data_IF_811849229120
#
_entry.id   IF_811849229120
#
_cell.length_a   1.000
_cell.length_b   1.000
_cell.length_c   1.000
_cell.angle_alpha   90.00
_cell.angle_beta   90.00
_cell.angle_gamma   90.00
#
_symmetry.space_group_name_H-M   'P 1'
#
loop_
_entity.id
_entity.type
_entity.pdbx_description
1 polymer ?
#
# COMPACT_ATOMS: atom_id res chain seq x y z
N UNK A 1 -30.65 -11.54 2.22
CA UNK A 1 -30.68 -10.78 1.46
C UNK A 1 -30.83 -9.13 1.29
N UNK A 2 -29.52 -8.61 2.16
CA UNK A 2 -29.27 -7.21 2.44
C UNK A 2 -27.63 -7.15 2.12
N UNK A 3 -27.46 -6.52 1.12
CA UNK A 3 -25.96 -5.63 0.42
C UNK A 3 -26.10 -5.27 -0.91
N UNK A 4 -27.37 -4.48 -1.09
CA UNK A 4 -27.01 -3.58 -2.24
C UNK A 4 -27.58 -2.87 -1.78
N UNK A 5 -26.71 -1.48 -1.41
CA UNK A 5 -26.86 -0.33 -1.47
C UNK A 5 -26.05 0.57 -0.42
N UNK A 6 -24.58 1.16 -1.06
CA UNK A 6 -23.74 1.66 -0.98
C UNK A 6 -22.87 1.68 -1.86
N UNK A 7 -22.67 2.99 -2.64
CA UNK A 7 -21.77 3.26 -4.02
C UNK A 7 -20.63 3.13 -4.01
N UNK A 8 -20.01 1.48 -4.00
CA UNK A 8 -18.75 1.08 -3.86
C UNK A 8 -17.75 1.52 -5.22
N UNK A 9 -18.07 2.24 -5.95
CA UNK A 9 -17.53 3.05 -7.24
C UNK A 9 -17.18 4.16 -7.44
N UNK A 10 -17.57 4.82 -6.30
CA UNK A 10 -17.20 6.54 -5.99
C UNK A 10 -16.11 6.60 -5.37
N UNK A 11 -16.53 6.30 -3.87
CA UNK A 11 -14.89 5.96 -2.95
C UNK A 11 -13.79 5.71 -3.45
N UNK A 12 -13.72 4.46 -3.83
CA UNK A 12 -12.36 3.77 -4.06
C UNK A 12 -11.52 5.31 -5.08
N UNK A 13 -12.32 5.58 -6.14
CA UNK A 13 -11.67 6.76 -7.50
C UNK A 13 -11.38 7.77 -6.62
N UNK A 14 -11.85 8.28 -5.40
CA UNK A 14 -11.63 9.66 -5.08
C UNK A 14 -10.63 9.44 -4.02
N UNK A 15 -10.16 8.10 -3.19
CA UNK A 15 -9.03 8.29 -2.94
C UNK A 15 -7.70 7.66 -3.63
N UNK A 16 -7.93 7.28 -4.45
CA UNK A 16 -6.70 7.07 -5.66
C UNK A 16 -6.64 8.20 -6.31
N UNK A 17 -7.54 8.87 -6.49
CA UNK A 17 -7.07 10.48 -7.13
C UNK A 17 -6.10 11.27 -5.74
N UNK A 18 -6.56 11.08 -4.88
CA UNK A 18 -6.02 11.33 -3.43
C UNK A 18 -4.67 11.57 -3.27
N UNK A 19 -4.24 9.96 -3.69
CA UNK A 19 -2.99 9.17 -3.35
C UNK A 19 -2.40 10.10 -4.69
N UNK A 20 -2.59 9.83 -5.57
CA UNK A 20 -1.51 10.44 -6.88
C UNK A 20 -1.34 11.59 -6.02
N UNK A 21 -2.52 12.85 -6.47
CA UNK A 21 -2.08 13.95 -5.76
C UNK A 21 -0.95 14.22 -4.65
N UNK A 22 -1.23 13.48 -3.21
CA UNK A 22 -0.45 13.51 -2.55
C UNK A 22 1.14 12.98 -3.07
N UNK A 23 0.97 12.15 -3.84
CA UNK A 23 2.22 11.10 -3.58
C UNK A 23 3.11 12.54 -4.84
N UNK A 24 2.23 12.81 -5.81
CA UNK A 24 3.33 13.63 -6.84
C UNK A 24 3.31 15.49 -6.37
N UNK A 25 2.83 15.68 -5.38
CA UNK A 25 2.99 17.02 -4.78
C UNK A 25 4.44 17.38 -4.27
N UNK A 26 5.04 17.04 -3.86
CA UNK A 26 6.70 17.35 -3.27
C UNK A 26 7.26 17.22 -4.32
N UNK A 27 7.16 17.22 -5.64
CA UNK A 27 7.50 17.12 -7.14
C UNK A 27 7.31 18.60 -7.50
N UNK A 28 6.27 18.86 -7.28
CA UNK A 28 5.44 20.29 -7.99
C UNK A 28 5.95 21.48 -6.98
N UNK A 29 5.96 21.09 -5.20
CA UNK A 29 6.32 21.85 -4.55
C UNK A 29 7.91 22.16 -4.72
N UNK A 30 8.70 21.22 -4.74
CA UNK A 30 10.02 21.25 -5.22
C UNK A 30 10.78 22.31 -6.25
N UNK A 31 9.81 21.98 -7.50
CA UNK A 31 9.63 22.11 -8.77
C UNK A 31 9.32 23.88 -8.85
N UNK A 32 8.52 24.66 -7.69
CA UNK A 32 7.84 25.89 -7.77
C UNK A 32 9.06 26.75 -6.62
N UNK A 33 9.98 26.15 -5.87
CA UNK A 33 11.17 26.64 -5.33
C UNK A 33 12.23 26.67 -5.88
N UNK A 34 12.89 25.65 -6.85
CA UNK A 34 14.15 25.46 -7.67
C UNK A 34 14.77 26.70 -8.06
N UNK A 35 15.66 27.04 -7.28
CA UNK A 35 16.78 28.39 -8.15
C UNK A 35 17.35 27.97 -9.75
N UNK A 36 17.62 26.76 -9.45
CA UNK A 36 18.48 26.54 -10.82
C UNK A 36 17.42 25.10 -11.57
N UNK A 37 17.79 25.24 -12.72
CA UNK A 37 17.51 24.58 -13.84
C UNK A 37 17.52 23.17 -13.44
N UNK A 38 19.28 23.06 -13.88
CA UNK A 38 19.52 20.91 -13.39
C UNK A 38 19.23 20.50 -12.14
N UNK A 39 19.30 21.68 -10.92
CA UNK A 39 18.96 20.59 -9.56
C UNK A 39 17.52 20.77 -9.35
N UNK A 40 16.86 21.83 -9.79
CA UNK A 40 15.04 21.43 -10.48
C UNK A 40 14.94 19.92 -10.59
N UNK A 41 15.27 19.61 -11.97
CA UNK A 41 15.17 18.87 -12.76
C UNK A 41 15.80 17.70 -12.24
N UNK A 42 16.60 17.72 -12.00
CA UNK A 42 16.99 16.09 -10.86
C UNK A 42 16.29 15.78 -10.07
N UNK A 43 16.37 16.94 -8.49
CA UNK A 43 15.57 16.60 -7.69
C UNK A 43 13.92 16.22 -7.69
N UNK A 44 13.56 16.71 -8.62
CA UNK A 44 11.98 16.78 -8.96
C UNK A 44 11.59 15.58 -9.75
N UNK A 45 12.98 15.33 -10.82
CA UNK A 45 12.40 14.09 -11.38
C UNK A 45 12.88 12.52 -10.76
N UNK A 46 13.74 12.69 -9.48
CA UNK A 46 14.00 11.34 -8.10
C UNK A 46 12.61 11.57 -7.99
N UNK A 47 11.78 12.73 -7.40
CA UNK A 47 10.76 12.77 -6.40
C UNK A 47 9.44 11.88 -7.39
N UNK A 48 9.05 12.56 -8.63
CA UNK A 48 8.71 11.66 -9.74
C UNK A 48 8.82 10.09 -9.56
N UNK A 49 9.81 9.65 -9.71
CA UNK A 49 10.43 8.24 -10.20
C UNK A 49 9.27 7.58 -8.35
N UNK A 50 9.99 8.33 -7.36
CA UNK A 50 9.62 7.76 -6.41
C UNK A 50 8.37 7.95 -5.94
N UNK A 51 7.45 8.71 -6.38
CA UNK A 51 5.90 8.96 -6.81
C UNK A 51 5.47 7.71 -7.49
N UNK A 52 5.75 7.65 -8.39
CA UNK A 52 5.67 7.02 -9.03
C UNK A 52 5.71 5.04 -8.82
N UNK A 53 6.90 5.06 -8.62
CA UNK A 53 6.67 3.30 -7.29
C UNK A 53 5.69 3.74 -6.26
N UNK A 54 5.90 4.98 -5.75
CA UNK A 54 4.82 4.42 -4.58
C UNK A 54 3.15 4.37 -5.35
N UNK A 55 2.70 4.88 -6.14
CA UNK A 55 1.21 4.32 -6.78
C UNK A 55 1.45 3.14 -7.29
N UNK A 56 2.34 2.43 -7.86
CA UNK A 56 2.97 1.43 -8.20
C UNK A 56 2.28 0.36 -7.49
N UNK A 57 2.61 0.24 -6.08
CA UNK A 57 2.43 -0.11 -4.70
C UNK A 57 1.23 -0.36 -4.48
N UNK A 58 0.40 1.25 -4.14
CA UNK A 58 -0.71 0.95 -3.94
C UNK A 58 -1.85 0.89 -5.46
N UNK A 59 -1.68 0.66 -6.59
CA UNK A 59 -2.12 -0.30 -7.20
C UNK A 59 -1.83 -1.51 -7.35
N UNK A 60 -0.74 -1.79 -6.51
CA UNK A 60 -0.21 -3.44 -6.29
C UNK A 60 0.20 -3.98 -7.90
N UNK A 61 0.89 -3.10 -8.47
CA UNK A 61 1.88 -3.40 -9.54
C UNK A 61 2.30 -4.31 -9.50
N UNK A 62 3.32 -3.57 -7.97
CA UNK A 62 4.61 -3.79 -7.65
C UNK A 62 4.22 -4.58 -6.10
N UNK A 63 4.78 -6.20 -6.13
CA UNK A 63 4.20 -6.37 -4.50
C UNK A 63 5.38 -5.76 -3.61
N UNK A 64 4.88 -4.83 -2.94
CA UNK A 64 5.45 -4.24 -1.50
C UNK A 64 4.58 -4.08 -0.79
N UNK A 65 4.83 -3.96 0.59
CA UNK A 65 4.25 -3.39 1.79
C UNK A 65 3.49 -2.49 1.85
N UNK A 66 2.63 -1.66 1.61
CA UNK A 66 1.65 -0.34 1.29
C UNK A 66 1.87 0.63 2.72
N UNK A 67 1.90 0.43 3.80
CA UNK A 67 2.36 1.39 4.39
C UNK A 67 3.73 1.78 4.74
N UNK A 68 4.76 0.57 4.42
CA UNK A 68 6.57 0.58 4.11
C UNK A 68 6.50 1.53 3.12
N UNK A 69 5.85 1.45 1.70
CA UNK A 69 6.61 2.40 0.65
C UNK A 69 5.95 3.69 1.24
N UNK A 70 4.64 3.75 1.93
CA UNK A 70 3.97 5.53 1.98
C UNK A 70 5.00 5.80 3.21
N UNK A 71 5.35 5.39 4.53
CA UNK A 71 6.76 5.56 5.30
C UNK A 71 8.24 5.97 4.83
N UNK A 72 8.39 5.17 3.89
CA UNK A 72 9.77 5.02 2.82
C UNK A 72 9.46 6.38 2.26
N UNK A 73 8.36 7.06 1.36
CA UNK A 73 8.43 7.92 0.64
C UNK A 73 8.18 9.22 1.46
N UNK A 74 7.45 9.29 2.66
CA UNK A 74 7.23 10.12 4.03
C UNK A 74 8.62 10.78 4.26
N UNK A 75 9.67 9.87 4.47
CA UNK A 75 10.78 10.26 4.91
C UNK A 75 11.71 10.67 3.83
N UNK A 76 11.79 9.61 2.39
CA UNK A 76 12.78 10.44 1.58
C UNK A 76 12.81 11.35 0.84
N UNK A 77 11.28 11.91 0.43
CA UNK A 77 11.01 13.35 -0.07
C UNK A 77 11.11 14.36 1.05
N UNK A 78 11.33 14.38 2.09
CA UNK A 78 11.84 15.92 2.70
C UNK A 78 13.47 15.39 2.47
N UNK A 79 13.93 14.46 2.99
CA UNK A 79 15.64 14.44 2.40
C UNK A 79 16.46 14.89 0.98
N UNK A 80 15.90 14.26 0.18
CA UNK A 80 15.86 14.97 -1.00
C UNK A 80 15.55 16.11 -1.48
N UNK A 81 14.47 16.93 -0.58
CA UNK A 81 14.66 18.49 -1.17
C UNK A 81 15.33 19.18 -0.05
N UNK A 82 15.85 18.54 1.59
CA UNK A 82 16.80 19.20 1.90
C UNK A 82 17.73 19.28 1.36
N UNK A 83 18.71 18.00 0.84
CA UNK A 83 19.70 17.67 -0.09
C UNK A 83 19.43 18.54 -1.33
N UNK A 84 18.61 18.84 -2.10
CA UNK A 84 18.43 19.86 -2.95
C UNK A 84 18.83 21.32 -2.36
N UNK A 85 18.18 21.72 -1.79
CA UNK A 85 17.99 22.91 -0.96
C UNK A 85 19.51 23.41 -0.47
N UNK A 86 20.62 22.25 -0.31
CA UNK A 86 21.89 22.29 0.06
C UNK A 86 22.90 23.09 -0.90
N UNK A 87 22.25 21.62 -2.25
CA UNK A 87 23.33 22.03 -3.65
C UNK A 87 22.88 23.67 -3.55
N UNK A 88 21.78 23.94 -4.09
CA UNK A 88 21.23 25.18 -4.65
C UNK A 88 21.72 26.33 -3.19
N UNK A 89 22.19 26.28 -2.32
CA UNK A 89 22.75 27.17 -1.44
C UNK A 89 24.19 27.58 -1.57
N UNK A 90 24.49 26.26 -2.34
CA UNK A 90 26.31 26.24 -2.62
C UNK A 90 26.64 27.30 -3.51
N UNK A 91 25.38 27.61 -4.75
CA UNK A 91 25.53 28.41 -5.67
C UNK A 91 25.13 30.36 -4.70
N UNK A 92 26.31 30.86 -5.20
CA UNK A 92 26.55 32.12 -4.80
C UNK A 92 25.56 33.37 -5.17
N UNK A 93 24.33 32.68 -5.93
CA UNK A 93 23.43 34.13 -6.93
C UNK A 93 22.74 34.42 -5.12
N UNK A 94 22.72 36.15 -4.80
CA UNK A 94 21.57 36.20 -3.95
C UNK A 94 20.06 35.76 -4.36
N UNK A 95 19.21 35.04 -3.56
CA UNK A 95 18.14 34.68 -3.50
C UNK A 95 17.11 35.87 -4.54
N UNK A 96 16.54 35.72 -5.51
CA UNK A 96 15.48 36.46 -6.09
C UNK A 96 14.24 36.78 -4.88
N UNK A 97 13.35 38.11 -5.23
CA UNK A 97 12.45 38.77 -4.53
C UNK A 97 11.54 38.11 -4.63
N UNK A 98 11.03 37.64 -3.61
CA UNK A 98 9.66 36.70 -3.11
C UNK A 98 10.03 35.36 -2.83
N UNK A 99 11.88 35.03 -3.09
CA UNK A 99 11.62 33.04 -2.24
C UNK A 99 11.70 33.24 -1.37
N UNK A 100 11.83 33.97 -0.22
CA UNK A 100 11.43 33.68 1.16
C UNK A 100 10.50 33.10 1.59
N UNK A 101 9.17 33.93 0.91
CA UNK A 101 7.97 33.40 1.06
C UNK A 101 7.38 32.51 0.99
N UNK A 102 7.81 32.21 -0.61
CA UNK A 102 7.83 30.73 -1.68
C UNK A 102 8.16 29.60 -0.66
N UNK A 103 9.46 29.52 -0.07
CA UNK A 103 9.91 28.64 0.32
C UNK A 103 9.51 28.56 2.04
N UNK A 104 8.79 29.64 2.81
CA UNK A 104 8.01 28.94 3.96
C UNK A 104 7.37 28.63 3.55
N UNK A 105 6.70 29.07 2.43
CA UNK A 105 4.89 28.15 2.15
C UNK A 105 5.28 26.82 1.88
N UNK A 106 6.25 26.63 1.00
CA UNK A 106 6.74 25.04 0.80
C UNK A 106 7.26 24.04 1.85
N UNK A 107 8.30 24.46 2.96
CA UNK A 107 8.09 23.87 3.95
C UNK A 107 7.15 23.66 5.17
N UNK A 108 5.88 25.20 5.08
CA UNK A 108 4.64 24.71 5.88
C UNK A 108 4.07 23.53 5.39
N UNK A 109 3.79 23.76 3.45
CA UNK A 109 2.69 22.33 2.97
C UNK A 109 4.13 21.13 3.22
N UNK A 110 5.15 20.91 2.71
CA UNK A 110 5.77 19.62 3.26
C UNK A 110 5.60 19.12 4.48
N UNK A 111 5.71 20.35 5.70
CA UNK A 111 5.53 19.62 7.33
C UNK A 111 4.53 19.27 7.60
N UNK A 112 3.40 20.09 7.23
CA UNK A 112 1.79 19.83 6.91
C UNK A 112 1.42 17.87 6.34
N UNK A 113 1.90 17.71 5.32
CA UNK A 113 1.99 16.75 4.47
C UNK A 113 2.28 15.45 5.01
N UNK A 114 3.85 15.85 5.69
CA UNK A 114 4.81 14.85 7.01
C UNK A 114 3.72 14.54 7.83
N UNK A 115 3.39 15.08 9.17
CA UNK A 115 2.29 15.46 9.46
C UNK A 115 1.00 14.40 10.06
N UNK A 116 0.34 14.60 8.71
CA UNK A 116 -0.48 13.89 7.89
C UNK A 116 -0.70 12.54 8.09
N UNK A 117 0.67 12.64 7.13
CA UNK A 117 0.90 11.08 6.86
C UNK A 117 1.06 9.87 8.31
N UNK A 118 1.71 10.59 9.00
CA UNK A 118 2.38 9.93 10.81
C UNK A 118 1.35 9.87 11.34
N UNK A 119 0.41 10.99 11.15
CA UNK A 119 -1.21 10.77 12.15
C UNK A 119 -1.69 9.62 11.41
N UNK A 120 -2.00 9.51 10.01
CA UNK A 120 -2.64 8.40 9.21
C UNK A 120 -2.13 6.99 9.28
N UNK A 121 -0.66 7.40 9.16
CA UNK A 121 -0.23 5.97 9.60
C UNK A 121 -0.21 5.47 11.00
N UNK A 122 0.16 6.00 11.69
CA UNK A 122 -0.36 6.03 13.53
C UNK A 122 -1.96 5.36 13.78
N UNK A 123 -2.54 6.48 13.16
CA UNK A 123 -4.15 5.47 13.55
C UNK A 123 -4.40 4.65 12.95
N UNK A 124 -3.82 4.40 11.21
CA UNK A 124 -4.18 3.00 10.97
C UNK A 124 -3.24 1.78 11.67
N UNK A 125 -2.01 2.13 12.03
CA UNK A 125 -1.55 1.07 13.14
C UNK A 125 -1.96 0.47 13.98
N UNK A 126 -3.07 1.82 14.91
CA UNK A 126 -4.19 1.54 16.08
C UNK A 126 -4.95 0.50 15.58
N UNK A 127 -5.92 0.75 14.41
CA UNK A 127 -7.13 0.37 14.18
C UNK A 127 -7.03 -1.23 13.82
N UNK A 128 -5.67 -1.66 12.89
CA UNK A 128 -5.11 -3.33 12.36
C UNK A 128 -5.03 -3.85 13.56
N UNK A 129 -4.30 -3.21 14.68
CA UNK A 129 -4.33 -3.87 15.72
C UNK A 129 -5.02 -4.58 16.19
N UNK A 130 -6.76 -4.43 16.22
CA UNK A 130 -7.46 -5.02 16.59
C UNK A 130 -8.47 -5.74 15.87
N UNK A 131 -7.51 -6.41 15.04
CA UNK A 131 -7.71 -7.75 14.22
C UNK A 131 -9.07 -7.39 13.22
N UNK A 132 -9.91 -6.75 13.54
CA UNK A 132 -11.07 -6.27 12.38
C UNK A 132 -10.86 -6.06 11.14
N UNK A 133 -9.76 -6.30 10.33
CA UNK A 133 -9.46 -5.89 9.14
C UNK A 133 -9.09 -7.34 8.28
N UNK A 134 -9.51 -7.82 7.16
CA UNK A 134 -9.39 -8.96 6.65
C UNK A 134 -7.93 -8.90 5.64
N UNK A 135 -7.14 -9.43 5.02
CA UNK A 135 -6.37 -9.90 4.32
C UNK A 135 -6.60 -9.35 2.85
N UNK A 136 -5.96 -8.74 2.22
CA UNK A 136 -6.50 -8.68 0.71
C UNK A 136 -6.88 -10.21 -0.13
N UNK A 137 -7.48 -9.95 -1.27
CA UNK A 137 -7.85 -10.91 -2.06
C UNK A 137 -6.82 -11.75 -2.47
N UNK A 138 -5.94 -10.31 -2.62
CA UNK A 138 -3.98 -10.99 -3.55
C UNK A 138 -3.45 -11.46 -3.18
N UNK A 139 -3.73 -11.72 -1.54
CA UNK A 139 -2.79 -12.59 -0.33
C UNK A 139 -3.25 -14.29 -0.40
N UNK A 140 -4.58 -14.46 -0.98
CA UNK A 140 -4.23 -15.77 -1.65
C UNK A 140 -3.45 -16.01 -3.10
N UNK A 141 -3.03 -17.75 -2.91
CA UNK A 141 -2.37 -17.60 -3.53
C UNK A 141 -2.87 -17.70 -5.14
N UNK A 142 -1.86 -17.82 -5.94
CA UNK A 142 -1.97 -18.11 -7.46
C UNK A 142 -2.68 -19.39 -7.46
N UNK A 143 -3.81 -20.13 -7.89
CA UNK A 143 -4.39 -20.97 -8.26
C UNK A 143 -4.01 -21.81 -9.33
N UNK A 144 -3.53 -23.14 -9.22
CA UNK A 144 -2.85 -23.86 -10.53
C UNK A 144 -3.88 -24.20 -11.68
N UNK A 145 -3.98 -24.57 -12.67
CA UNK A 145 -4.40 -25.01 -13.75
C UNK A 145 -5.96 -25.85 -13.15
N UNK A 146 -6.64 -25.96 -13.47
CA UNK A 146 -7.91 -26.76 -12.95
C UNK A 146 -8.59 -26.52 -12.01
N UNK A 147 -7.81 -25.07 -11.48
CA UNK A 147 -8.54 -24.76 -10.28
C UNK A 147 -8.89 -23.74 -9.97
N UNK A 148 -10.25 -23.08 -9.88
CA UNK A 148 -10.58 -21.52 -9.73
C UNK A 148 -11.53 -21.51 -8.64
N UNK A 149 -11.62 -20.04 -8.59
CA UNK A 149 -12.27 -19.23 -7.37
C UNK A 149 -13.97 -19.48 -7.62
N UNK A 150 -14.86 -20.15 -6.96
CA UNK A 150 -16.48 -19.84 -7.02
C UNK A 150 -17.13 -19.10 -6.03
N UNK A 151 -16.23 -18.78 -5.00
CA UNK A 151 -16.84 -17.34 -4.41
C UNK A 151 -15.83 -17.16 -3.72
N UNK A 152 -16.10 -16.01 -3.07
CA UNK A 152 -15.11 -14.62 -2.12
C UNK A 152 -15.12 -13.84 -1.69
N UNK A 153 -15.10 -14.08 -0.40
CA UNK A 153 -15.83 -12.97 0.69
C UNK A 153 -14.97 -12.79 2.17
N UNK A 154 -15.71 -12.42 2.85
CA UNK A 154 -14.75 -12.04 4.47
C UNK A 154 -15.39 -12.56 5.22
N UNK A 155 -14.79 -13.50 5.90
CA UNK A 155 -15.15 -14.04 7.17
C UNK A 155 -14.62 -13.61 8.40
N UNK A 156 -15.56 -13.15 9.20
CA UNK A 156 -14.90 -13.18 10.79
C UNK A 156 -15.40 -13.86 11.98
N UNK A 157 -14.83 -13.78 12.85
CA UNK A 157 -14.73 -14.58 13.90
C UNK A 157 -14.39 -14.09 15.52
N UNK A 158 -14.24 -14.91 16.06
CA UNK A 158 -13.27 -14.53 17.68
C UNK A 158 -11.80 -13.91 17.44
N UNK A 159 -11.00 -14.95 16.28
CA UNK A 159 -9.93 -15.05 15.69
C UNK A 159 -9.35 -13.68 14.82
N UNK A 160 -10.31 -12.92 14.71
CA UNK A 160 -10.38 -11.81 13.58
C UNK A 160 -11.23 -11.81 12.69
N UNK A 161 -10.87 -10.93 11.64
CA UNK A 161 -11.31 -11.54 10.18
C UNK A 161 -10.84 -11.65 9.36
N UNK A 162 -10.74 -12.76 8.31
CA UNK A 162 -9.94 -13.50 7.16
C UNK A 162 -10.67 -13.43 6.00
N UNK A 163 -10.04 -13.32 4.96
CA UNK A 163 -10.38 -13.32 3.51
C UNK A 163 -10.56 -15.11 3.71
N UNK A 164 -11.92 -15.22 2.80
CA UNK A 164 -11.94 -16.84 2.16
C UNK A 164 -12.27 -16.68 1.03
N UNK A 165 -12.05 -18.26 0.51
CA UNK A 165 -12.18 -18.64 -0.99
C UNK A 165 -12.46 -20.06 -1.28
N UNK A 166 -13.81 -20.15 -1.66
CA UNK A 166 -14.32 -21.62 -2.45
C UNK A 166 -13.11 -21.42 -3.32
N UNK A 167 -13.10 -22.97 -3.38
CA UNK A 167 -12.47 -23.43 -5.13
C UNK A 167 -12.78 -24.96 -5.26
N UNK A 168 -13.15 -24.94 -6.82
CA UNK A 168 -13.65 -25.81 -7.19
C UNK A 168 -12.47 -26.44 -8.22
N UNK A 169 -12.58 -28.11 -8.76
CA UNK A 169 -11.45 -28.71 -9.68
C UNK A 169 -12.58 -28.62 -11.12
N UNK A 170 -12.33 -28.21 -11.69
CA UNK A 170 -12.80 -28.66 -13.16
C UNK A 170 -12.16 -30.01 -13.45
N UNK A 171 -11.15 -30.58 -13.30
CA UNK A 171 -10.68 -31.77 -13.35
C UNK A 171 -10.78 -33.10 -12.52
N UNK A 172 -12.04 -32.77 -11.74
CA UNK A 172 -12.67 -33.92 -11.13
C UNK A 172 -11.89 -33.87 -9.78
N UNK A 173 -11.04 -33.16 -9.49
CA UNK A 173 -10.01 -33.46 -8.17
C UNK A 173 -10.78 -33.60 -6.71
N UNK A 174 -10.20 -35.01 -6.41
CA UNK A 174 -10.35 -34.88 -5.02
C UNK A 174 -10.19 -33.83 -3.98
N UNK A 175 -11.06 -33.43 -3.04
CA UNK A 175 -10.91 -32.53 -2.10
C UNK A 175 -9.47 -32.55 -1.28
N UNK A 176 -8.90 -33.50 -0.85
CA UNK A 176 -7.39 -33.74 -0.47
C UNK A 176 -6.48 -33.67 -1.38
N UNK A 177 -6.57 -34.01 -2.81
CA UNK A 177 -5.84 -33.47 -4.09
C UNK A 177 -6.00 -32.05 -4.42
N UNK A 178 -6.56 -31.50 -4.49
CA UNK A 178 -6.89 -30.17 -4.21
C UNK A 178 -5.74 -29.55 -3.69
N UNK A 179 -5.93 -29.68 -2.04
CA UNK A 179 -5.37 -29.43 -1.04
C UNK A 179 -3.74 -29.11 -1.20
N UNK A 180 -3.32 -30.47 -1.92
CA UNK A 180 -2.27 -30.89 -2.18
C UNK A 180 -1.68 -30.53 -2.94
N UNK A 181 -2.09 -29.82 -4.52
CA UNK A 181 -1.46 -29.27 -5.59
C UNK A 181 -1.65 -28.20 -5.16
N UNK A 182 -2.26 -27.55 -4.30
CA UNK A 182 -1.92 -26.03 -4.04
C UNK A 182 -0.93 -25.69 -2.89
N UNK A 183 -0.06 -27.12 -2.12
CA UNK A 183 0.84 -27.20 -1.20
C UNK A 183 0.31 -26.75 -0.01
N UNK A 184 -0.87 -26.46 0.03
CA UNK A 184 -1.54 -26.19 1.55
C UNK A 184 -1.72 -27.18 2.42
N UNK A 185 -1.30 -28.11 2.37
CA UNK A 185 -1.25 -29.62 3.35
C UNK A 185 -0.87 -28.55 5.28
N UNK A 186 -0.19 -27.97 5.17
CA UNK A 186 -0.29 -27.15 6.18
C UNK A 186 -0.36 -25.74 6.24
N UNK A 187 -0.40 -25.02 6.53
CA UNK A 187 -0.73 -23.18 7.03
C UNK A 187 0.45 -23.05 6.11
N UNK A 188 0.74 -22.05 5.97
CA UNK A 188 2.00 -21.39 5.17
C UNK A 188 1.88 -19.65 6.12
N UNK A 189 3.13 -19.08 6.96
CA UNK A 189 2.96 -17.38 7.59
C UNK A 189 3.65 -17.36 6.93
N UNK A 190 3.97 -16.40 6.17
CA UNK A 190 4.63 -15.18 5.86
C UNK A 190 4.86 -13.72 6.32
N UNK A 191 5.68 -13.06 6.37
CA UNK A 191 5.20 -11.75 6.63
C UNK A 191 4.88 -11.10 5.89
N UNK A 192 4.36 -9.96 6.36
CA UNK A 192 3.20 -9.13 5.60
C UNK A 192 4.01 -7.79 4.91
N UNK A 193 4.81 -7.50 5.99
CA UNK A 193 5.66 -6.32 5.87
C UNK A 193 6.94 -5.96 6.43
N UNK A 194 7.74 -4.93 6.07
CA UNK A 194 9.08 -4.96 6.54
C UNK A 194 9.62 -4.00 7.59
N UNK A 195 8.39 -3.45 7.92
CA UNK A 195 8.89 -1.97 8.82
C UNK A 195 7.45 -1.71 10.00
N UNK A 196 6.48 -1.37 8.94
CA UNK A 196 5.18 -1.02 9.96
C UNK A 196 4.07 -2.81 10.10
N UNK A 197 4.07 -3.04 9.03
CA UNK A 197 3.14 -4.65 9.00
C UNK A 197 3.75 -5.46 9.62
N UNK A 198 4.50 -5.59 10.80
CA UNK A 198 5.25 -6.65 11.41
C UNK A 198 4.06 -8.06 11.37
N UNK A 199 2.88 -8.29 11.38
CA UNK A 199 1.95 -9.04 11.31
C UNK A 199 2.40 -10.41 9.73
N UNK A 200 2.55 -11.57 10.42
CA UNK A 200 2.50 -12.53 9.73
C UNK A 200 0.84 -12.40 8.76
N UNK A 201 1.29 -12.77 7.83
CA UNK A 201 0.04 -13.30 7.47
C UNK A 201 0.04 -14.84 6.75
N UNK A 202 -0.92 -15.67 7.47
CA UNK A 202 -1.23 -17.33 6.71
C UNK A 202 -2.26 -17.29 6.38
N UNK A 203 -1.84 -17.98 5.22
CA UNK A 203 -2.50 -18.84 4.10
C UNK A 203 -2.69 -20.24 4.56
N UNK A 204 -3.77 -20.75 4.14
CA UNK A 204 -3.78 -22.09 4.15
C UNK A 204 -5.74 -22.54 3.64
N UNK A 205 -5.92 -23.92 3.98
CA UNK A 205 -7.12 -24.88 3.39
C UNK A 205 -7.91 -25.73 3.99
N UNK A 206 -8.63 -25.69 4.00
CA UNK A 206 -9.67 -26.90 4.79
C UNK A 206 -10.42 -27.15 3.84
N UNK A 207 -11.05 -28.93 4.52
CA UNK A 207 -11.81 -29.22 3.54
C UNK A 207 -12.68 -29.27 4.87
N UNK A 208 -13.94 -28.18 4.30
CA UNK A 208 -15.42 -28.75 5.35
C UNK A 208 -16.37 -29.61 4.89
N UNK A 209 -16.08 -30.97 4.33
CA UNK A 209 -16.63 -31.77 3.85
C UNK A 209 -17.47 -31.57 2.66
N UNK A 210 -17.81 -30.79 2.45
CA UNK A 210 -18.44 -29.78 0.75
C UNK A 210 -17.26 -29.42 -0.31
N UNK A 211 -17.07 -28.85 0.47
CA UNK A 211 -15.89 -27.80 -0.62
C UNK A 211 -14.80 -27.51 -0.41
N UNK A 212 -13.52 -27.35 -0.92
CA UNK A 212 -12.29 -26.75 -0.26
C UNK A 212 -12.57 -25.80 -0.23
N UNK A 213 -11.85 -24.49 0.93
CA UNK A 213 -12.19 -23.30 1.62
C UNK A 213 -10.64 -22.93 1.65
N UNK A 214 -10.12 -21.64 0.84
CA UNK A 214 -9.10 -21.32 1.23
C UNK A 214 -9.52 -20.31 2.26
N UNK A 215 -8.23 -19.92 3.06
CA UNK A 215 -8.27 -18.61 3.90
C UNK A 215 -7.22 -18.08 4.50
N UNK A 216 -7.14 -16.65 4.10
CA UNK A 216 -5.92 -16.09 4.63
C UNK A 216 -6.56 -14.99 5.81
N UNK A 217 -5.05 -15.06 6.89
CA UNK A 217 -5.93 -14.58 7.91
C UNK A 217 -3.95 -13.94 8.38
N UNK A 218 -4.25 -13.00 9.38
CA UNK A 218 -3.13 -12.10 9.80
C UNK A 218 -2.53 -13.41 11.01
N UNK A 219 -2.08 -13.43 10.90
CA UNK A 219 -1.26 -14.52 12.09
C UNK A 219 -0.94 -13.51 13.50
N UNK A 220 -0.63 -14.58 15.02
CA UNK A 220 -1.11 -13.47 16.09
C UNK A 220 0.09 -13.85 16.85
#
# INVERSE_FOLDING_TARGET
MWNRALGAGRLPYMLIVLGILFAVAPAVVWMTIARTRPVGFAVGGLLLVAAGLLISVQQGWIRAPGPDAHLLFTVLAPVLIACGAGLEGRHESSPPPGWIPRRNGAIGFLGMQFALTLVAGLLYALLISEGSDAPSSRTLPSLPPGVSIVDEGIGCGSGGCSRIATVTSVDGLSRPEIIRVLGLERESCRPSGWLLDWRDVCVGARDNGKNVTLYASWGY
#
